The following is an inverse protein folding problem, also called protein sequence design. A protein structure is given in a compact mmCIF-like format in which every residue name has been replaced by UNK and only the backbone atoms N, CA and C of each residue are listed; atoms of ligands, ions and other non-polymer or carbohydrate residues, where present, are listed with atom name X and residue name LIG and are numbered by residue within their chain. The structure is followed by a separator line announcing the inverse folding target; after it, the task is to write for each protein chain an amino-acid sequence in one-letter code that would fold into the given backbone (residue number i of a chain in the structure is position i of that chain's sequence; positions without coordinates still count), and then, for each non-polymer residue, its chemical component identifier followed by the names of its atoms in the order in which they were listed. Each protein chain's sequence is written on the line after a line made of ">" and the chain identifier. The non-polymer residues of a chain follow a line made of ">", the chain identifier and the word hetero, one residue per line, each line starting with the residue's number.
data_IF_203341792713
#
_entry.id   IF_203341792713
#
_cell.length_a   1.000
_cell.length_b   1.000
_cell.length_c   1.000
_cell.angle_alpha   90.00
_cell.angle_beta   90.00
_cell.angle_gamma   90.00
#
_symmetry.space_group_name_H-M   'P 1'
#
loop_
_entity.id
_entity.type
_entity.pdbx_description
1 polymer ?
#
# COMPACT_ATOMS: atom_id res chain seq x y z
N UNK A 1 -14.01 -29.82 -0.19
CA UNK A 1 -12.86 -28.87 -0.65
C UNK A 1 -13.82 -27.73 -1.64
N UNK A 2 -13.80 -26.53 -1.61
CA UNK A 2 -14.58 -25.74 -2.07
C UNK A 2 -13.45 -24.58 -3.00
N UNK A 3 -13.57 -24.98 -4.16
CA UNK A 3 -12.31 -24.47 -4.89
C UNK A 3 -13.13 -23.25 -5.76
N UNK A 4 -14.47 -23.32 -5.62
CA UNK A 4 -14.87 -21.97 -6.46
C UNK A 4 -14.55 -20.91 -5.47
N UNK A 5 -14.20 -21.07 -3.76
CA UNK A 5 -15.26 -19.63 -3.17
C UNK A 5 -13.89 -18.79 -3.61
N UNK A 6 -14.34 -17.47 -3.20
CA UNK A 6 -13.48 -16.34 -3.41
C UNK A 6 -12.23 -15.92 -1.95
N UNK A 7 -11.22 -16.00 -2.20
CA UNK A 7 -10.60 -15.85 -1.12
C UNK A 7 -10.34 -14.13 -1.24
N UNK A 8 -10.49 -13.77 0.23
CA UNK A 8 -10.10 -12.32 0.91
C UNK A 8 -8.97 -12.15 1.53
N UNK A 9 -7.84 -11.41 1.06
CA UNK A 9 -7.04 -10.81 1.74
C UNK A 9 -7.17 -9.35 2.48
N UNK A 10 -6.89 -9.97 4.20
CA UNK A 10 -7.24 -8.55 4.41
C UNK A 10 -5.76 -8.38 5.61
N UNK A 11 -5.73 -6.94 5.68
CA UNK A 11 -4.86 -6.31 6.87
C UNK A 11 -5.13 -4.86 7.21
N UNK A 12 -4.50 -4.69 8.29
CA UNK A 12 -4.72 -3.11 8.99
C UNK A 12 -2.57 -2.57 8.78
N UNK A 13 -2.94 -0.85 8.69
CA UNK A 13 -1.87 -0.42 8.35
C UNK A 13 -0.77 -1.04 7.63
N UNK A 14 0.75 -1.14 8.24
CA UNK A 14 1.71 -1.59 7.17
C UNK A 14 0.90 -3.11 6.61
N UNK A 15 0.11 -3.70 7.65
CA UNK A 15 -0.45 -5.05 7.06
C UNK A 15 -1.55 -5.37 6.00
N UNK A 16 -2.22 -4.51 5.71
CA UNK A 16 -3.45 -3.40 4.61
C UNK A 16 -2.50 -3.87 3.52
N UNK A 17 -1.32 -3.09 3.59
CA UNK A 17 -0.44 -2.92 2.33
C UNK A 17 0.31 -4.39 1.59
N UNK A 18 1.04 -5.26 2.73
CA UNK A 18 0.96 -6.67 2.92
C UNK A 18 -0.07 -7.50 1.69
N UNK A 19 -0.88 -7.44 2.80
CA UNK A 19 -2.66 -7.53 2.00
C UNK A 19 -2.85 -7.30 0.20
N UNK A 20 -2.32 -6.10 0.44
CA UNK A 20 -2.71 -5.53 -1.39
C UNK A 20 -1.72 -6.48 -2.33
N UNK A 21 -0.41 -6.32 -1.78
CA UNK A 21 1.03 -6.76 -2.59
C UNK A 21 0.99 -8.12 -3.09
N UNK A 22 0.18 -8.83 -2.27
CA UNK A 22 -0.29 -10.53 -2.13
C UNK A 22 -1.10 -10.79 -2.96
N UNK A 23 -2.15 -9.96 -2.94
CA UNK A 23 -3.14 -10.13 -3.92
C UNK A 23 -2.89 -9.49 -5.02
N UNK A 24 -2.14 -8.54 -5.34
CA UNK A 24 -1.15 -8.67 -6.96
C UNK A 24 -0.39 -9.53 -7.04
N UNK A 25 0.07 -10.16 -6.25
CA UNK A 25 0.79 -11.51 -6.35
C UNK A 25 0.72 -12.58 -7.28
N UNK A 26 -0.69 -12.75 -6.32
CA UNK A 26 -1.90 -14.09 -6.86
C UNK A 26 -2.45 -14.16 -7.94
N UNK A 27 -2.79 -12.26 -8.38
CA UNK A 27 -3.39 -12.14 -9.63
C UNK A 27 -2.41 -12.14 -11.14
N UNK A 28 -1.57 -11.52 -10.45
CA UNK A 28 -1.01 -11.30 -12.07
C UNK A 28 0.70 -12.08 -11.72
N UNK A 29 0.80 -13.04 -11.54
CA UNK A 29 1.65 -13.91 -10.78
C UNK A 29 2.86 -14.02 -12.31
N UNK A 30 4.08 -13.61 -12.37
CA UNK A 30 4.72 -13.93 -13.51
C UNK A 30 5.82 -13.95 -12.92
N UNK A 31 6.86 -15.01 -13.20
CA UNK A 31 8.29 -15.43 -13.13
C UNK A 31 8.67 -16.39 -13.09
N UNK A 32 8.27 -17.30 -12.06
CA UNK A 32 8.31 -18.40 -11.03
C UNK A 32 8.09 -19.83 -11.64
N UNK A 33 6.61 -19.46 -11.65
CA UNK A 33 5.66 -21.26 -11.94
C UNK A 33 4.91 -20.65 -13.25
N UNK A 34 5.17 -21.43 -14.62
CA UNK A 34 4.19 -21.55 -15.88
C UNK A 34 2.92 -21.82 -15.58
N UNK A 35 2.39 -22.30 -13.95
CA UNK A 35 0.82 -22.27 -13.75
C UNK A 35 0.44 -21.39 -13.47
N UNK A 36 -0.98 -20.71 -14.26
CA UNK A 36 -1.53 -19.25 -13.41
C UNK A 36 -1.99 -20.20 -12.27
N UNK A 37 -2.20 -19.53 -11.01
CA UNK A 37 -3.03 -19.82 -9.79
C UNK A 37 -4.58 -20.14 -10.26
N UNK A 38 -4.97 -21.21 -9.67
CA UNK A 38 -6.45 -21.34 -10.22
C UNK A 38 -7.95 -20.53 -10.18
N UNK A 39 -7.64 -19.74 -8.97
CA UNK A 39 -8.10 -18.65 -8.53
C UNK A 39 -8.01 -17.66 -8.57
N UNK A 40 -7.13 -17.24 -9.07
CA UNK A 40 -6.58 -15.85 -9.52
C UNK A 40 -7.36 -15.06 -9.80
N UNK A 41 -8.52 -15.07 -10.56
CA UNK A 41 -9.58 -14.22 -10.55
C UNK A 41 -10.06 -13.97 -9.18
N UNK A 42 -10.59 -14.66 -8.78
CA UNK A 42 -10.91 -14.26 -7.48
C UNK A 42 -10.57 -14.22 -5.86
N UNK A 43 -9.58 -13.74 -6.10
CA UNK A 43 -8.59 -13.27 -4.93
C UNK A 43 -9.34 -11.46 -4.62
N UNK A 44 -9.67 -11.10 -3.76
CA UNK A 44 -10.06 -9.57 -3.71
C UNK A 44 -9.08 -9.34 -2.01
N UNK A 45 -8.54 -8.25 -2.23
CA UNK A 45 -7.95 -7.23 -0.79
C UNK A 45 -9.49 -6.25 -0.14
N UNK A 46 -9.17 -6.26 1.02
CA UNK A 46 -10.03 -5.45 1.72
C UNK A 46 -8.66 -4.74 2.81
N UNK A 47 -8.21 -3.92 2.63
CA UNK A 47 -7.49 -2.95 3.22
C UNK A 47 -7.86 -1.89 4.53
N UNK A 48 -7.20 -2.12 6.15
CA UNK A 48 -7.37 -0.54 6.62
C UNK A 48 -6.33 0.00 6.68
N UNK A 49 -6.03 1.45 6.68
CA UNK A 49 -5.38 2.24 6.81
C UNK A 49 -4.37 1.94 6.28
N UNK A 50 -3.83 1.46 4.60
CA UNK A 50 -3.24 0.97 4.19
C UNK A 50 -2.21 2.32 3.54
N UNK A 51 -0.92 2.43 4.11
CA UNK A 51 -0.10 3.23 3.63
C UNK A 51 -0.03 3.15 1.81
N UNK A 52 0.16 3.96 1.41
CA UNK A 52 0.60 3.98 -0.65
C UNK A 52 1.97 2.87 -0.93
N UNK A 53 1.31 1.89 -1.32
CA UNK A 53 2.48 0.34 -1.75
C UNK A 53 2.64 0.77 -2.98
N UNK A 54 1.97 1.19 -4.19
CA UNK A 54 1.56 1.00 -5.49
C UNK A 54 2.15 2.52 -5.64
N UNK A 55 2.00 1.89 -7.51
CA UNK A 55 1.98 3.60 -8.03
C UNK A 55 0.69 4.02 -8.39
N UNK A 56 0.02 5.10 -8.71
CA UNK A 56 -0.90 5.21 -9.19
C UNK A 56 -1.27 4.73 -10.36
N UNK A 57 -0.89 4.85 -11.35
CA UNK A 57 -1.17 4.03 -12.24
C UNK A 57 -1.31 2.74 -11.85
N UNK A 58 -0.78 1.97 -11.15
CA UNK A 58 -1.15 0.35 -10.75
C UNK A 58 -1.86 0.27 -9.84
N UNK A 59 -2.46 1.22 -8.94
CA UNK A 59 -3.96 1.03 -8.23
C UNK A 59 -4.92 2.01 -8.86
N UNK A 60 -4.92 2.53 -9.68
CA UNK A 60 -6.05 2.31 -10.67
C UNK A 60 -5.83 1.02 -11.52
N UNK A 61 -5.43 0.52 -11.82
CA UNK A 61 -5.88 -0.91 -12.49
C UNK A 61 -5.83 -1.75 -11.59
N UNK A 62 -6.22 -1.72 -10.32
CA UNK A 62 -6.66 -2.79 -8.98
C UNK A 62 -7.67 -2.33 -9.07
N UNK A 63 -8.79 -1.39 -9.29
CA UNK A 63 -10.01 -0.74 -8.35
C UNK A 63 -11.15 -1.22 -8.35
N UNK A 64 -10.79 -2.77 -8.99
CA UNK A 64 -11.79 -3.70 -9.18
C UNK A 64 -11.82 -4.83 -8.23
N UNK A 65 -10.73 -5.34 -7.35
CA UNK A 65 -10.47 -6.20 -6.53
C UNK A 65 -9.72 -5.72 -5.14
N UNK A 66 -9.22 -4.67 -5.14
CA UNK A 66 -8.65 -3.78 -3.70
C UNK A 66 -8.98 -2.65 -3.63
N UNK A 67 -9.65 -2.97 -2.07
CA UNK A 67 -10.65 -1.42 -1.22
C UNK A 67 -9.92 -1.30 -0.06
N UNK A 68 -9.32 0.33 -0.33
CA UNK A 68 -8.99 0.48 0.77
C UNK A 68 -9.84 1.71 1.70
N UNK A 69 -10.35 0.98 2.78
CA UNK A 69 -10.86 1.39 4.16
C UNK A 69 -10.08 2.56 4.23
N UNK A 70 -10.06 3.78 4.47
CA UNK A 70 -9.13 5.15 4.79
C UNK A 70 -10.32 5.83 5.94
N UNK A 71 -9.67 6.15 6.85
CA UNK A 71 -10.35 6.96 8.45
C UNK A 71 -10.19 8.33 8.07
N UNK A 72 -11.08 9.61 8.25
CA UNK A 72 -10.30 10.78 7.48
C UNK A 72 -9.45 11.38 7.98
N UNK A 73 -8.91 10.92 9.47
CA UNK A 73 -7.92 11.81 10.07
C UNK A 73 -6.85 10.82 10.41
N UNK A 74 -6.61 9.96 9.43
CA UNK A 74 -6.11 8.58 9.54
C UNK A 74 -4.61 9.20 8.59
N UNK A 75 -3.42 9.31 9.17
CA UNK A 75 -2.23 10.15 7.94
C UNK A 75 -1.35 8.95 7.42
N UNK A 76 -2.36 7.73 8.23
CA UNK A 76 -1.11 6.57 6.85
C UNK A 76 -0.90 6.43 5.78
N UNK A 77 -2.85 6.37 4.96
CA UNK A 77 -2.44 6.07 4.26
C UNK A 77 -2.39 7.73 3.24
N UNK A 78 -1.51 8.72 3.95
CA UNK A 78 -0.67 10.01 3.32
C UNK A 78 0.50 9.75 3.68
N UNK A 79 1.26 8.74 3.76
CA UNK A 79 2.38 8.52 4.35
C UNK A 79 3.52 7.59 2.63
N UNK A 80 3.10 8.38 1.74
CA UNK A 80 3.64 8.27 0.42
C UNK A 80 5.24 8.54 0.26
N UNK A 81 6.11 7.86 -0.26
CA UNK A 81 7.73 8.22 -0.42
C UNK A 81 7.95 9.76 -0.48
N UNK A 82 7.41 10.72 -1.13
CA UNK A 82 7.45 11.97 -1.62
C UNK A 82 6.93 12.83 -0.04
N UNK A 83 5.70 12.59 0.42
CA UNK A 83 4.89 12.72 1.67
C UNK A 83 5.76 12.88 3.09
N UNK A 84 6.72 11.45 3.07
CA UNK A 84 7.43 11.23 4.18
C UNK A 84 9.03 12.04 3.89
N UNK A 85 9.23 11.88 2.68
CA UNK A 85 10.50 12.61 2.37
C UNK A 85 10.31 14.30 2.65
N UNK A 86 9.33 15.26 2.54
CA UNK A 86 8.72 16.32 2.69
C UNK A 86 8.90 16.47 3.89
N UNK A 87 8.14 15.51 4.54
CA UNK A 87 8.11 15.37 5.85
C UNK A 87 9.49 15.66 6.95
N UNK A 88 10.05 14.66 6.41
CA UNK A 88 11.41 14.89 6.82
C UNK A 88 12.41 15.75 6.48
N UNK A 89 12.82 16.48 5.33
CA UNK A 89 13.12 17.74 4.81
C UNK A 89 12.49 18.99 5.81
N UNK A 90 11.48 18.85 6.17
CA UNK A 90 10.75 20.22 6.79
C UNK A 90 11.18 19.91 8.23
N UNK A 91 11.03 18.94 9.20
CA UNK A 91 11.77 18.52 10.31
C UNK A 91 13.46 18.92 10.54
N UNK A 92 13.91 18.49 9.31
CA UNK A 92 15.11 19.12 9.18
C UNK A 92 15.52 20.82 9.59
N UNK A 93 15.17 21.40 8.46
CA UNK A 93 14.85 22.93 8.21
C UNK A 93 13.91 23.31 9.92
N UNK A 94 13.22 23.37 10.52
CA UNK A 94 12.95 23.39 11.34
C UNK A 94 13.43 23.17 12.76
N UNK A 95 14.50 22.28 12.57
CA UNK A 95 15.03 21.99 13.91
C UNK A 95 16.15 22.69 14.23
N UNK A 96 16.05 22.96 15.72
CA UNK A 96 17.46 24.09 16.40
C UNK A 96 18.69 24.55 16.29
N UNK A 97 18.89 23.32 15.40
CA UNK A 97 20.24 23.23 14.71
C UNK A 97 20.57 23.79 13.56
N UNK A 98 19.50 23.51 12.76
CA UNK A 98 19.48 24.58 11.39
C UNK A 98 19.52 25.53 11.56
N UNK A 99 18.26 25.82 12.75
CA UNK A 99 17.81 27.46 12.83
C UNK A 99 19.10 27.95 13.61
N UNK A 100 20.08 27.57 14.46
CA UNK A 100 21.14 28.51 14.56
C UNK A 100 22.21 28.21 13.78
N UNK A 101 22.61 27.80 12.63
CA UNK A 101 23.85 27.44 11.59
C UNK A 101 23.36 28.58 10.44
N UNK A 102 21.84 29.28 10.60
CA UNK A 102 21.38 30.20 10.13
C UNK A 102 21.90 31.54 10.18
N UNK A 103 22.13 31.50 11.70
CA UNK A 103 22.26 32.83 13.00
C UNK A 103 23.45 33.54 13.54
N UNK A 104 24.42 32.58 12.25
CA UNK A 104 25.79 32.79 13.20
C UNK A 104 26.45 33.42 11.28
#
# INVERSE_FOLDING_TARGET
>A
DHPDWPVLITGHSLGAGVAALMTLMLRHGHGVDPHPVPFASRVYCVGVACPPVTSLAVAEQCDDYIISVVHDMDFVPRLSHYSVEAALMDMVRLSPAAQLADSL
#
